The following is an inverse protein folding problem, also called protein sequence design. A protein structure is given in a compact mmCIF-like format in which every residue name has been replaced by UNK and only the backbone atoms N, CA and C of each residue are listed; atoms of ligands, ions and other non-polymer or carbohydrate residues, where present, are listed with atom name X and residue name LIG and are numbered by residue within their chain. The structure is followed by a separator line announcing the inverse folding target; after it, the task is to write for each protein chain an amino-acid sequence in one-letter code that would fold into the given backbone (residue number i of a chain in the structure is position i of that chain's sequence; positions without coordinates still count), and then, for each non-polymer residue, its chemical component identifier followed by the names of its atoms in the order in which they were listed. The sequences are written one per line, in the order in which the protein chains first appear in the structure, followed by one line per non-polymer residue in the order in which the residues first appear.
data_IF_184029791598
#
_entry.id   IF_184029791598
#
_cell.length_a   1.000
_cell.length_b   1.000
_cell.length_c   1.000
_cell.angle_alpha   90.00
_cell.angle_beta   90.00
_cell.angle_gamma   90.00
#
_symmetry.space_group_name_H-M   'P 1'
#
loop_
_entity.id
_entity.type
_entity.pdbx_description
1 polymer ?
#
# COMPACT_ATOMS: atom_id res chain seq x y z
N UNK A 1 3.40 -24.78 -2.71
CA UNK A 1 3.37 -23.49 -3.04
C UNK A 1 3.18 -22.57 -4.18
N UNK A 2 2.87 -21.54 -4.45
CA UNK A 2 1.94 -20.72 -5.49
C UNK A 2 3.45 -19.88 -5.97
N UNK A 3 4.09 -19.64 -7.19
CA UNK A 3 5.34 -18.69 -7.27
C UNK A 3 4.56 -17.22 -7.38
N UNK A 4 5.33 -16.19 -6.62
CA UNK A 4 5.46 -14.82 -6.24
C UNK A 4 6.60 -13.76 -6.66
N UNK A 5 6.35 -12.94 -7.75
CA UNK A 5 7.60 -12.01 -7.67
C UNK A 5 6.67 -10.72 -6.92
N UNK A 6 7.71 -10.34 -5.91
CA UNK A 6 7.92 -8.50 -5.64
C UNK A 6 7.93 -7.63 -6.60
N UNK A 7 7.27 -6.96 -6.92
CA UNK A 7 7.58 -5.77 -7.69
C UNK A 7 8.05 -4.01 -7.08
N UNK A 8 9.00 -4.04 -7.12
CA UNK A 8 9.69 -2.96 -5.98
C UNK A 8 10.84 -3.77 -5.27
N UNK A 9 11.99 -3.62 -5.66
CA UNK A 9 12.91 -3.90 -4.21
C UNK A 9 13.13 -2.69 -3.64
N UNK A 10 12.88 -1.94 -3.10
CA UNK A 10 13.23 -0.86 -2.40
C UNK A 10 12.56 -1.00 -0.62
N UNK A 11 12.43 -0.36 -0.05
CA UNK A 11 12.56 -0.55 1.45
C UNK A 11 11.17 -1.20 1.72
N UNK A 12 10.10 -0.71 0.95
CA UNK A 12 8.57 -1.64 1.09
C UNK A 12 8.69 -3.02 0.38
N UNK A 13 9.46 -3.00 -0.41
CA UNK A 13 9.14 -4.33 -1.36
C UNK A 13 10.15 -5.57 -0.18
N UNK A 14 11.55 -4.71 0.36
CA UNK A 14 11.74 -5.97 1.26
C UNK A 14 11.26 -6.15 2.76
N UNK A 15 10.26 -5.39 2.62
CA UNK A 15 9.27 -5.68 3.71
C UNK A 15 8.10 -6.79 3.63
N UNK A 16 7.56 -6.27 2.39
CA UNK A 16 6.51 -7.14 1.99
C UNK A 16 7.37 -8.80 1.53
N UNK A 17 8.49 -9.06 1.11
CA UNK A 17 9.61 -10.12 1.16
C UNK A 17 8.74 -11.05 3.06
N UNK A 18 9.49 -10.10 3.94
CA UNK A 18 9.06 -10.46 5.04
C UNK A 18 7.54 -11.37 5.13
N UNK A 19 6.85 -9.62 5.10
CA UNK A 19 5.47 -10.17 5.11
C UNK A 19 4.67 -11.59 4.55
N UNK A 20 5.51 -11.81 3.39
CA UNK A 20 5.03 -12.94 2.67
C UNK A 20 5.86 -14.50 3.31
N UNK A 21 6.95 -13.98 4.12
CA UNK A 21 7.67 -15.59 5.03
C UNK A 21 6.78 -15.52 5.98
N UNK A 22 6.13 -14.24 6.54
CA UNK A 22 5.79 -14.49 8.14
C UNK A 22 4.35 -15.19 7.62
N UNK A 23 3.43 -15.22 6.64
CA UNK A 23 2.10 -15.90 6.18
C UNK A 23 3.00 -17.25 5.91
N UNK A 24 3.93 -17.59 5.12
CA UNK A 24 4.22 -18.87 5.26
C UNK A 24 4.08 -19.12 6.50
N UNK A 25 4.72 -18.82 7.58
CA UNK A 25 4.86 -19.90 8.71
C UNK A 25 3.49 -20.14 9.32
N UNK A 26 2.45 -19.61 8.58
CA UNK A 26 1.17 -19.99 9.17
C UNK A 26 0.52 -20.89 8.54
N UNK A 27 0.93 -20.76 7.32
CA UNK A 27 0.55 -21.35 6.19
C UNK A 27 1.28 -21.33 4.99
N UNK A 28 2.23 -22.29 4.18
CA UNK A 28 2.96 -22.29 3.17
C UNK A 28 2.12 -22.07 1.93
N UNK A 29 2.38 -21.02 1.64
CA UNK A 29 1.53 -20.68 0.76
C UNK A 29 2.51 -19.92 -0.65
N UNK A 30 3.26 -19.10 0.01
CA UNK A 30 4.19 -18.33 -1.17
C UNK A 30 5.61 -18.93 -1.63
N UNK A 31 6.07 -19.16 -2.85
CA UNK A 31 7.33 -19.51 -3.11
C UNK A 31 7.80 -18.27 -3.67
N UNK A 32 8.59 -17.30 -3.22
CA UNK A 32 9.22 -16.10 -3.14
C UNK A 32 10.23 -16.05 -4.81
N UNK A 33 10.05 -15.97 -5.59
CA UNK A 33 11.35 -16.05 -6.69
C UNK A 33 12.00 -14.90 -6.97
N UNK A 34 12.38 -14.09 -6.40
CA UNK A 34 12.66 -12.64 -6.14
C UNK A 34 11.84 -11.42 -6.97
N UNK A 35 13.06 -9.84 -6.85
CA UNK A 35 11.78 -8.71 -7.20
C UNK A 35 12.17 -8.38 -8.37
N UNK A 36 11.35 -7.44 -8.90
CA UNK A 36 11.35 -7.17 -10.13
C UNK A 36 11.61 -5.59 -9.52
N UNK A 37 12.66 -4.88 -10.77
CA UNK A 37 13.16 -3.14 -10.29
C UNK A 37 13.78 -2.61 -11.04
N UNK A 38 13.41 -1.56 -11.82
CA UNK A 38 14.02 -1.39 -12.92
C UNK A 38 15.45 -0.63 -12.71
N UNK A 39 16.04 -0.25 -10.78
CA UNK A 39 17.39 -0.43 -10.88
C UNK A 39 18.07 -1.95 -10.66
N UNK A 40 18.69 -2.49 -11.01
CA UNK A 40 18.94 -3.89 -10.83
C UNK A 40 19.78 -3.92 -9.42
N UNK A 41 20.55 -2.98 -9.22
CA UNK A 41 21.34 -2.52 -8.25
C UNK A 41 20.66 -2.38 -6.59
N UNK A 42 19.43 -2.51 -6.99
CA UNK A 42 18.71 -1.82 -5.58
C UNK A 42 18.81 -2.37 -4.41
N UNK A 43 19.20 -3.71 -4.34
CA UNK A 43 19.57 -4.47 -3.32
C UNK A 43 21.23 -4.33 -2.74
N UNK A 44 22.01 -3.15 -3.41
CA UNK A 44 23.45 -3.68 -3.18
C UNK A 44 23.43 -2.73 -2.06
N UNK A 45 24.14 -3.33 -1.11
CA UNK A 45 24.33 -3.02 0.22
C UNK A 45 23.89 -3.05 1.19
N UNK A 46 22.83 -4.16 0.94
CA UNK A 46 21.34 -4.58 2.07
C UNK A 46 21.83 -6.29 2.07
N UNK A 47 21.71 -6.95 3.01
CA UNK A 47 21.11 -8.51 3.00
C UNK A 47 19.73 -8.82 3.08
N UNK A 48 19.52 -9.14 1.98
CA UNK A 48 18.77 -9.99 1.30
C UNK A 48 18.63 -11.12 0.96
N UNK A 49 17.78 -12.47 1.50
CA UNK A 49 17.25 -13.49 0.77
C UNK A 49 17.11 -13.62 -0.38
N UNK A 50 16.64 -13.05 -1.37
CA UNK A 50 16.18 -12.81 -2.69
C UNK A 50 17.07 -11.50 -3.77
N UNK A 51 17.00 -11.77 -4.64
CA UNK A 51 17.73 -11.09 -5.58
C UNK A 51 16.75 -10.33 -6.33
N UNK A 52 17.03 -8.82 -7.19
CA UNK A 52 16.45 -8.51 -8.35
C UNK A 52 16.84 -9.81 -9.59
N UNK A 53 15.76 -9.81 -9.84
CA UNK A 53 15.11 -11.09 -10.98
C UNK A 53 15.42 -10.53 -12.45
N UNK A 54 14.89 -9.17 -12.56
CA UNK A 54 14.83 -8.57 -13.99
C UNK A 54 13.81 -6.94 -13.80
N UNK A 55 13.79 -6.27 -14.70
CA UNK A 55 13.40 -4.79 -14.74
C UNK A 55 11.84 -5.22 -14.85
N UNK A 56 11.41 -4.28 -14.53
CA UNK A 56 9.82 -3.92 -14.31
C UNK A 56 9.38 -3.59 -15.96
N UNK A 57 10.02 -3.00 -16.29
CA UNK A 57 9.73 -2.18 -18.22
C UNK A 57 9.62 -3.37 -18.86
N UNK A 58 11.32 -4.44 -18.79
CA UNK A 58 11.17 -5.29 -19.66
C UNK A 58 10.22 -7.00 -19.26
N UNK A 59 10.02 -6.48 -18.15
CA UNK A 59 9.01 -8.34 -17.75
C UNK A 59 7.91 -8.46 -18.49
N UNK A 60 8.21 -9.89 -18.64
CA UNK A 60 6.67 -10.49 -19.19
C UNK A 60 6.41 -11.28 -18.21
N UNK A 61 5.03 -11.18 -17.79
CA UNK A 61 4.44 -11.84 -16.85
C UNK A 61 4.60 -13.21 -17.51
N UNK A 62 4.64 -14.05 -16.24
CA UNK A 62 3.90 -16.20 -16.32
C UNK A 62 2.88 -16.02 -15.76
N UNK A 63 1.81 -17.00 -16.72
CA UNK A 63 0.88 -17.39 -16.43
C UNK A 63 0.53 -18.58 -14.82
N UNK A 64 1.38 -18.75 -14.42
CA UNK A 64 1.67 -19.12 -13.10
C UNK A 64 2.09 -19.02 -11.97
N UNK A 65 2.60 -17.35 -11.82
CA UNK A 65 3.01 -16.83 -10.90
C UNK A 65 2.08 -15.40 -10.45
N UNK A 66 2.14 -15.14 -9.47
CA UNK A 66 1.76 -14.44 -8.86
C UNK A 66 2.37 -12.90 -8.45
N UNK A 67 2.03 -11.97 -8.30
CA UNK A 67 2.80 -10.75 -8.18
C UNK A 67 2.36 -10.08 -6.90
N UNK A 68 3.04 -9.50 -5.91
CA UNK A 68 2.79 -8.66 -4.74
C UNK A 68 3.59 -6.80 -5.14
N UNK A 69 2.56 -6.20 -4.76
CA UNK A 69 2.70 -5.05 -5.26
C UNK A 69 3.87 -4.16 -3.95
N UNK A 70 5.02 -3.76 -3.74
CA UNK A 70 6.62 -4.07 -2.97
C UNK A 70 6.43 -2.45 -3.37
N UNK A 71 5.68 -1.56 -3.56
CA UNK A 71 6.14 -0.04 -4.21
C UNK A 71 4.97 0.95 -3.31
N UNK A 72 5.37 1.77 -2.10
CA UNK A 72 4.32 2.32 -1.33
C UNK A 72 3.77 3.85 -1.93
N UNK A 73 4.62 4.07 -3.41
CA UNK A 73 4.44 5.72 -3.83
C UNK A 73 3.28 5.71 -4.42
N UNK A 74 2.21 6.19 -4.20
CA UNK A 74 1.26 6.20 -5.02
C UNK A 74 1.35 6.98 -6.72
N UNK A 75 2.08 7.69 -6.77
CA UNK A 75 2.38 7.56 -8.49
C UNK A 75 3.06 6.78 -9.09
N UNK A 76 4.01 6.14 -8.52
CA UNK A 76 4.81 4.91 -9.30
C UNK A 76 3.63 3.77 -9.01
N UNK A 77 3.01 3.37 -8.58
CA UNK A 77 1.95 2.20 -8.28
C UNK A 77 0.70 2.14 -9.18
N UNK A 78 0.86 3.20 -9.35
CA UNK A 78 -0.99 3.79 -10.16
C UNK A 78 -0.04 3.55 -11.88
N UNK A 79 1.17 3.90 -12.26
CA UNK A 79 1.81 3.61 -13.63
C UNK A 79 2.45 2.39 -13.60
N UNK A 80 3.05 1.27 -12.42
CA UNK A 80 3.42 0.29 -12.65
C UNK A 80 2.25 -0.91 -12.61
N UNK A 81 1.63 -1.11 -11.59
CA UNK A 81 0.32 -1.98 -11.42
C UNK A 81 -0.28 -2.42 -12.82
N UNK A 82 -1.46 -0.96 -13.20
CA UNK A 82 -2.16 -1.31 -14.58
C UNK A 82 -1.08 -1.82 -15.78
N UNK A 83 0.34 -1.26 -15.94
CA UNK A 83 0.98 -1.76 -16.99
C UNK A 83 1.20 -3.49 -17.17
N UNK A 84 1.76 -4.00 -15.77
CA UNK A 84 1.77 -5.64 -15.24
C UNK A 84 0.48 -6.00 -15.35
N UNK A 85 -0.73 -5.70 -15.42
CA UNK A 85 -1.88 -6.49 -15.34
C UNK A 85 -2.18 -6.72 -16.96
N UNK A 86 -2.36 -5.43 -17.72
CA UNK A 86 -2.19 -5.35 -19.38
C UNK A 86 -1.05 -6.06 -19.82
N UNK A 87 -0.09 -6.50 -19.52
CA UNK A 87 0.86 -7.82 -19.96
C UNK A 87 0.01 -8.39 -19.46
N UNK A 88 -0.57 -9.22 -18.57
CA UNK A 88 -1.12 -10.25 -17.82
C UNK A 88 -0.62 -10.91 -16.58
N UNK A 89 -0.08 -10.01 -15.58
CA UNK A 89 0.69 -10.24 -14.48
C UNK A 89 -1.10 -10.16 -13.89
N UNK A 90 -0.82 -11.26 -12.58
CA UNK A 90 -2.00 -11.25 -11.72
C UNK A 90 -1.54 -11.12 -10.28
N UNK A 91 -2.19 -9.78 -9.54
CA UNK A 91 -1.60 -9.21 -8.51
C UNK A 91 -2.65 -9.66 -7.59
N UNK A 92 -2.03 -10.00 -6.20
CA UNK A 92 -2.75 -10.84 -5.20
C UNK A 92 -2.55 -9.73 -3.77
N UNK A 93 -3.51 -9.73 -2.84
CA UNK A 93 -3.54 -8.96 -1.66
C UNK A 93 -2.43 -9.86 -0.91
N UNK A 94 -1.36 -8.54 -0.19
CA UNK A 94 -0.28 -9.75 0.83
C UNK A 94 -1.14 -8.76 2.17
N UNK A 95 -1.65 -9.92 2.67
CA UNK A 95 -2.24 -10.01 4.02
C UNK A 95 -1.21 -10.15 5.04
N UNK A 96 -0.91 -9.35 6.35
CA UNK A 96 0.38 -9.50 7.26
C UNK A 96 -0.96 -10.78 8.34
N UNK A 97 -0.60 -11.61 8.62
CA UNK A 97 -1.27 -12.73 9.46
C UNK A 97 -1.71 -12.12 10.93
N UNK A 98 -1.18 -10.54 11.56
CA UNK A 98 -1.78 -10.32 12.49
C UNK A 98 -2.64 -9.04 11.81
N UNK A 99 -3.02 -8.84 10.96
CA UNK A 99 -3.88 -7.64 10.52
C UNK A 99 -5.29 -8.49 11.08
N UNK A 100 -6.00 -7.48 11.45
CA UNK A 100 -7.89 -7.78 12.24
C UNK A 100 -8.51 -7.02 11.16
N UNK A 101 -9.44 -7.81 10.10
CA UNK A 101 -10.30 -7.76 9.10
C UNK A 101 -11.51 -8.23 10.30
N UNK A 102 -12.66 -7.04 10.16
CA UNK A 102 -14.01 -6.91 10.87
C UNK A 102 -15.11 -7.61 10.03
N UNK A 103 -15.96 -7.87 9.68
CA UNK A 103 -17.04 -8.57 9.10
C UNK A 103 -17.37 -7.20 8.06
N UNK A 104 -18.00 -7.63 6.57
CA UNK A 104 -18.61 -6.53 6.26
C UNK A 104 -17.83 -5.57 5.35
N UNK A 105 -16.91 -5.77 4.63
CA UNK A 105 -15.89 -4.92 3.55
C UNK A 105 -15.56 -5.67 2.24
N UNK A 106 -15.26 -4.49 1.62
CA UNK A 106 -14.40 -4.62 0.02
C UNK A 106 -13.25 -4.75 -0.41
N UNK A 107 -12.86 -5.66 -0.93
CA UNK A 107 -11.29 -5.28 -0.91
C UNK A 107 -10.31 -5.63 -2.32
N UNK A 108 -10.35 -4.17 -2.67
CA UNK A 108 -9.33 -4.44 -4.44
C UNK A 108 -8.06 -5.35 -4.46
N UNK A 109 -7.79 -5.54 -5.39
CA UNK A 109 -6.86 -6.32 -5.72
C UNK A 109 -5.41 -5.51 -5.32
N UNK A 110 -4.13 -6.57 -5.17
CA UNK A 110 -3.21 -5.78 -4.68
C UNK A 110 -2.99 -5.09 -3.43
N UNK A 111 -3.77 -5.35 -2.56
CA UNK A 111 -3.60 -4.38 -1.14
C UNK A 111 -2.55 -5.18 -0.56
N UNK A 112 -2.12 -4.38 0.04
CA UNK A 112 -0.93 -4.81 1.59
C UNK A 112 -1.01 -3.82 2.76
N UNK A 113 -0.98 -5.06 3.50
CA UNK A 113 -1.36 -4.82 4.96
C UNK A 113 0.20 -4.93 5.69
N UNK A 114 0.68 -3.98 6.69
CA UNK A 114 1.57 -4.44 7.38
C UNK A 114 0.93 -5.25 8.82
N UNK A 115 2.20 -5.76 9.67
CA UNK A 115 1.78 -6.26 10.86
C UNK A 115 0.84 -5.24 11.82
N UNK A 116 -0.13 -5.93 12.43
CA UNK A 116 -1.25 -4.97 13.49
C UNK A 116 -1.82 -3.74 13.02
N UNK A 117 -1.93 -3.60 11.61
CA UNK A 117 -3.14 -3.31 10.58
C UNK A 117 -4.38 -3.37 11.70
N UNK A 118 -5.47 -2.78 11.50
CA UNK A 118 -6.85 -2.81 11.50
C UNK A 118 -7.70 -2.54 10.50
N UNK A 119 -8.60 -3.36 10.56
CA UNK A 119 -9.91 -2.78 9.13
C UNK A 119 -10.83 -2.83 10.01
N UNK A 120 -11.82 -1.83 10.29
CA UNK A 120 -13.63 -1.82 10.78
C UNK A 120 -14.30 -2.29 9.95
N UNK A 121 -15.25 -3.05 10.75
CA UNK A 121 -16.45 -2.94 9.84
C UNK A 121 -17.28 -1.86 8.36
N UNK A 122 -17.43 -2.54 7.40
CA UNK A 122 -18.18 -1.44 6.55
C UNK A 122 -16.91 -0.88 5.37
N UNK A 123 -15.99 -0.83 5.64
CA UNK A 123 -14.60 -0.74 4.61
C UNK A 123 -14.69 -0.69 3.70
N UNK A 124 -14.58 -0.06 2.64
CA UNK A 124 -14.12 -0.42 1.23
C UNK A 124 -12.60 0.07 0.81
N UNK A 125 -12.38 -0.54 0.55
CA UNK A 125 -10.75 -0.60 -0.01
C UNK A 125 -10.24 -1.02 -1.98
N UNK A 126 -10.37 0.18 -1.95
CA UNK A 126 -9.81 0.05 -4.03
C UNK A 126 -8.21 -0.54 -3.98
N UNK A 127 -8.49 -1.17 -5.13
CA UNK A 127 -6.76 -1.39 -5.56
C UNK A 127 -5.73 -0.94 -5.62
N UNK A 128 -4.53 -1.87 -5.15
CA UNK A 128 -3.21 -1.31 -4.60
C UNK A 128 -2.93 -0.57 -3.66
N UNK A 129 -3.52 -0.49 -2.57
CA UNK A 129 -4.07 -0.25 -1.06
C UNK A 129 -3.05 -0.11 -0.76
N UNK A 130 -1.51 0.66 0.25
CA UNK A 130 -0.91 0.21 1.26
C UNK A 130 -1.21 0.70 2.57
N UNK A 131 -1.48 -0.48 3.31
CA UNK A 131 -1.72 -0.22 4.98
C UNK A 131 -0.76 -0.17 6.32
N UNK A 132 0.15 0.65 6.25
CA UNK A 132 1.05 0.11 6.87
C UNK A 132 1.12 0.49 8.84
N UNK A 133 0.68 -1.07 9.55
CA UNK A 133 0.24 -0.98 10.90
C UNK A 133 -0.75 0.14 10.99
N UNK A 134 -1.48 0.00 10.43
CA UNK A 134 -2.73 1.96 10.64
C UNK A 134 -4.22 0.64 11.09
N UNK A 135 -5.09 1.96 11.97
CA UNK A 135 -6.25 1.35 12.11
C UNK A 135 -7.08 2.46 10.98
N UNK A 136 -7.72 1.41 10.63
CA UNK A 136 -9.12 2.19 9.69
C UNK A 136 -10.64 1.79 10.06
N UNK A 137 -10.88 3.31 10.67
CA UNK A 137 -12.00 3.15 11.39
C UNK A 137 -13.53 2.65 10.32
N UNK A 138 -14.37 1.88 10.77
CA UNK A 138 -15.75 1.51 10.25
C UNK A 138 -16.04 2.89 8.81
N UNK A 139 -17.06 1.97 8.04
CA UNK A 139 -17.39 2.69 6.88
C UNK A 139 -16.26 3.95 6.28
N UNK A 140 -14.75 3.60 6.39
CA UNK A 140 -14.24 4.47 5.69
C UNK A 140 -14.26 3.52 4.17
N UNK A 141 -13.96 4.50 3.50
CA UNK A 141 -13.94 4.58 2.21
C UNK A 141 -12.15 5.04 1.15
N UNK A 142 -11.50 3.80 0.76
CA UNK A 142 -10.27 4.37 0.31
C UNK A 142 -10.28 4.09 -1.44
N UNK A 143 -9.98 4.75 -2.08
CA UNK A 143 -9.81 4.45 -3.23
C UNK A 143 -8.52 4.15 -3.59
N UNK A 144 -8.18 3.77 -4.96
CA UNK A 144 -7.26 3.33 -5.77
C UNK A 144 -5.75 3.82 -5.22
N UNK A 145 -4.89 3.02 -5.25
CA UNK A 145 -3.21 3.33 -5.25
C UNK A 145 -3.15 4.10 -3.76
N UNK A 146 -4.19 4.14 -3.07
CA UNK A 146 -3.76 5.25 -1.33
C UNK A 146 -2.31 4.24 -0.51
N UNK A 147 -2.04 5.47 -0.01
CA UNK A 147 -0.58 4.81 0.67
C UNK A 147 -1.14 5.28 2.26
N UNK A 148 -1.28 4.19 3.57
CA UNK A 148 -1.22 5.18 4.66
C UNK A 148 -0.14 4.53 5.53
N UNK A 149 0.25 5.14 5.66
CA UNK A 149 1.61 4.85 6.63
C UNK A 149 1.78 4.88 7.93
N UNK A 150 2.43 4.64 8.31
CA UNK A 150 2.32 3.69 10.22
C UNK A 150 1.91 4.31 11.36
N UNK A 151 1.58 4.06 12.05
CA UNK A 151 0.55 4.42 13.17
C UNK A 151 -0.39 5.66 13.00
N UNK A 152 -0.90 5.45 11.53
CA UNK A 152 -1.59 6.40 11.68
C UNK A 152 -3.03 6.13 12.02
N UNK A 153 -3.79 6.79 12.57
CA UNK A 153 -5.55 7.09 12.73
C UNK A 153 -6.31 7.31 11.94
N UNK A 154 -6.92 6.26 11.04
CA UNK A 154 -8.31 7.00 9.92
C UNK A 154 -9.56 6.87 11.00
N UNK A 155 -10.25 7.91 11.02
CA UNK A 155 -11.59 7.81 12.05
C UNK A 155 -12.64 7.02 11.00
N UNK A 156 -13.73 6.81 11.62
CA UNK A 156 -14.88 5.97 11.18
C UNK A 156 -15.53 7.73 10.08
N UNK A 157 -16.23 6.96 8.96
CA UNK A 157 -16.59 7.34 7.48
C UNK A 157 -15.73 8.37 6.91
N UNK A 158 -14.38 8.03 7.23
CA UNK A 158 -13.20 9.16 6.27
C UNK A 158 -13.23 8.11 4.82
N UNK A 159 -13.34 9.13 3.92
CA UNK A 159 -12.98 9.25 2.50
C UNK A 159 -11.61 9.35 2.24
N UNK A 160 -10.94 8.56 1.94
CA UNK A 160 -9.32 8.74 1.32
C UNK A 160 -9.07 8.47 -0.16
N UNK A 161 -9.36 9.82 -1.05
CA UNK A 161 -9.58 9.85 -2.64
C UNK A 161 -8.30 9.16 -3.11
N UNK A 162 -8.12 8.62 -4.49
CA UNK A 162 -7.44 8.06 -5.36
C UNK A 162 -5.74 8.70 -5.28
N UNK A 163 -5.00 7.72 -4.81
CA UNK A 163 -3.95 8.08 -4.66
C UNK A 163 -3.38 9.24 -4.03
N UNK A 164 -4.05 9.48 -2.97
CA UNK A 164 -3.50 10.54 -1.53
C UNK A 164 -2.45 9.44 -0.88
N UNK A 165 -1.46 10.31 -0.03
CA UNK A 165 -0.82 10.00 1.12
C UNK A 165 -0.93 10.22 2.41
N UNK A 166 -0.89 9.13 2.75
CA UNK A 166 -1.08 9.86 4.61
C UNK A 166 0.41 9.45 4.95
N UNK A 167 1.13 10.56 5.85
CA UNK A 167 2.43 10.25 6.10
C UNK A 167 2.03 9.66 7.91
N UNK A 168 2.82 9.44 8.29
CA UNK A 168 3.34 8.21 9.56
C UNK A 168 2.81 9.61 10.86
N UNK A 169 2.02 9.04 12.11
CA UNK A 169 1.32 8.77 12.51
C UNK A 169 0.46 10.28 12.36
N UNK A 170 0.07 10.29 11.51
CA UNK A 170 -1.50 11.31 10.91
C UNK A 170 -2.28 10.96 11.38
N UNK A 171 -3.85 11.81 11.99
CA UNK A 171 -4.67 11.31 12.37
C UNK A 171 -5.55 12.20 11.42
N UNK A 172 -6.58 11.48 11.43
CA UNK A 172 -7.72 12.17 10.37
C UNK A 172 -9.06 12.07 11.21
N UNK A 173 -9.82 13.50 11.05
CA UNK A 173 -11.27 13.72 11.98
C UNK A 173 -12.24 12.38 11.28
N UNK A 174 -13.11 12.34 12.01
CA UNK A 174 -14.27 11.13 11.70
C UNK A 174 -15.62 12.49 10.14
N UNK A 175 -15.67 11.32 9.33
CA UNK A 175 -16.13 11.45 8.36
C UNK A 175 -15.38 13.51 7.57
N UNK A 176 -14.27 13.09 7.35
CA UNK A 176 -13.40 13.80 6.36
C UNK A 176 -12.78 13.08 5.19
N UNK A 177 -12.66 14.19 4.14
CA UNK A 177 -12.36 13.84 2.43
C UNK A 177 -11.00 14.32 2.72
N UNK A 178 -10.02 13.07 2.27
CA UNK A 178 -8.72 13.33 1.87
C UNK A 178 -8.49 13.22 0.25
N UNK A 179 -8.46 14.49 -0.77
CA UNK A 179 -8.89 14.63 -2.01
C UNK A 179 -7.66 13.89 -2.61
N UNK A 180 -7.91 13.78 -3.95
CA UNK A 180 -7.33 13.22 -4.81
C UNK A 180 -5.54 13.67 -4.92
N UNK A 181 -4.46 12.75 -4.58
CA UNK A 181 -3.26 13.25 -4.93
C UNK A 181 -2.70 13.87 -4.26
N UNK A 182 -3.13 14.62 -2.93
CA UNK A 182 -3.27 14.94 -1.80
C UNK A 182 -2.08 14.44 -0.91
N UNK A 183 -1.33 15.23 0.23
CA UNK A 183 -0.61 14.76 0.77
C UNK A 183 -0.25 15.32 2.25
N UNK A 184 -0.82 14.63 3.31
CA UNK A 184 -0.60 14.51 4.69
C UNK A 184 0.11 14.34 5.24
N UNK A 185 0.98 15.47 5.52
CA UNK A 185 2.31 15.52 6.63
C UNK A 185 2.51 14.90 7.66
N UNK A 186 3.80 14.08 8.28
CA UNK A 186 3.36 13.04 9.24
C UNK A 186 3.34 13.90 10.32
N UNK A 187 2.36 13.14 11.31
CA UNK A 187 2.15 13.63 12.57
C UNK A 187 0.78 15.05 12.45
N UNK A 188 0.63 15.29 11.12
CA UNK A 188 -0.98 16.34 11.43
C UNK A 188 -2.03 15.51 11.48
N UNK A 189 -2.77 16.22 12.13
CA UNK A 189 -3.90 16.28 12.40
C UNK A 189 -5.35 17.64 11.61
N UNK A 190 -6.11 16.02 11.06
CA UNK A 190 -6.70 16.67 10.01
C UNK A 190 -8.18 16.85 10.54
N UNK A 191 -8.56 17.84 10.44
CA UNK A 191 -9.93 18.56 11.00
C UNK A 191 -10.94 18.94 10.02
N UNK A 192 -10.56 19.43 8.90
CA UNK A 192 -11.26 19.35 8.16
C UNK A 192 -10.78 18.72 6.62
N UNK A 193 -11.60 18.91 5.99
CA UNK A 193 -11.52 18.23 4.23
C UNK A 193 -10.25 19.07 3.65
N UNK A 194 -9.57 18.06 2.85
CA UNK A 194 -8.39 18.39 1.93
C UNK A 194 -8.67 18.19 0.45
N UNK A 195 -8.16 19.47 -0.26
CA UNK A 195 -8.59 19.49 -1.72
C UNK A 195 -8.08 18.18 -2.23
N UNK A 196 -7.96 18.01 -3.32
CA UNK A 196 -7.20 17.54 -4.49
C UNK A 196 -5.96 18.13 -4.28
N UNK A 197 -5.16 17.21 -4.86
CA UNK A 197 -3.58 17.93 -5.57
C UNK A 197 -3.02 18.80 -4.07
N UNK A 198 -3.17 18.49 -2.57
CA UNK A 198 -2.85 19.62 -1.81
C UNK A 198 -2.11 18.78 -0.83
N UNK A 199 -1.30 19.70 -0.16
CA UNK A 199 0.01 19.11 0.94
C UNK A 199 -0.82 20.34 1.78
N UNK A 200 -1.23 19.07 3.20
CA UNK A 200 -1.20 19.89 4.46
C UNK A 200 -0.16 18.87 5.40
N UNK A 201 -0.03 20.21 6.62
CA UNK A 201 1.10 19.75 7.33
C UNK A 201 0.56 20.39 8.55
N UNK A 202 0.57 19.52 9.92
CA UNK A 202 0.55 20.32 11.30
C UNK A 202 -0.66 19.58 12.32
N UNK A 203 -0.82 20.26 13.49
CA UNK A 203 -1.86 20.26 13.86
C UNK A 203 -2.43 21.70 14.96
N UNK A 204 -3.74 22.06 14.41
CA UNK A 204 -4.30 21.29 13.79
C UNK A 204 -3.73 21.38 11.97
N UNK A 205 -3.85 20.55 11.15
CA UNK A 205 -3.54 20.67 9.58
C UNK A 205 -4.10 21.73 9.04
N UNK A 206 -3.11 22.32 7.93
CA UNK A 206 -2.72 23.82 7.00
C UNK A 206 -2.36 23.48 6.30
N UNK A 207 -2.93 23.84 4.81
CA UNK A 207 -2.43 24.26 3.23
C UNK A 207 -1.22 24.60 3.34
N UNK A 208 0.00 23.46 3.33
CA UNK A 208 1.33 24.11 2.95
C UNK A 208 1.86 24.50 1.54
N UNK A 209 0.98 23.25 0.81
CA UNK A 209 1.75 23.72 -0.85
C UNK A 209 0.55 23.30 -1.52
N UNK A 210 0.02 23.11 -2.62
CA UNK A 210 -0.64 22.92 -3.42
C UNK A 210 0.62 21.91 -4.50
N UNK A 211 0.23 20.35 -4.73
CA UNK A 211 1.15 20.17 -5.72
C UNK A 211 0.94 19.81 -7.13
N UNK A 212 1.62 20.59 -7.43
CA UNK A 212 2.00 20.79 -9.42
C UNK A 212 1.99 19.69 -10.14
#
# INVERSE_FOLDING_TARGET
MTDIIIVGAGGCGREVANWIEDINKVEEKWNILGFLDDNLEALEGFRSKYHVIGTIKDHKPRKDTMYAMGIANPAVKRVVGPVLMEKGAQFVSIIHPSTHIYSEYDLGVGLVTYPNSKIATGCRIGDFVTLQSTILGHDSNLEDYVTVSSSCGITGGTKLHEGCFIGDHACIAVGREIGANSYVGIGSVVIRDVPDNTKVFGNPARIFANKE
#
